data_IF_699346328647
#
_entry.id   IF_699346328647
#
_cell.length_a   1.000
_cell.length_b   1.000
_cell.length_c   1.000
_cell.angle_alpha   90.00
_cell.angle_beta   90.00
_cell.angle_gamma   90.00
#
_symmetry.space_group_name_H-M   'P 1'
#
loop_
_entity.id
_entity.type
_entity.pdbx_description
1 polymer ?
#
# COMPACT_ATOMS: atom_id res chain seq x y z
N UNK A 1 23.12 11.57 4.71
CA UNK A 1 21.79 11.06 3.54
C UNK A 1 20.25 10.99 4.45
N UNK A 2 19.76 11.63 4.95
CA UNK A 2 18.61 11.16 5.37
C UNK A 2 17.67 11.71 3.87
N UNK A 3 17.37 10.59 3.90
CA UNK A 3 16.15 10.43 2.78
C UNK A 3 15.10 10.43 3.59
N UNK A 4 14.22 11.89 3.89
CA UNK A 4 12.71 11.61 4.55
C UNK A 4 11.68 10.70 3.75
N UNK A 5 11.38 9.33 3.69
CA UNK A 5 10.89 8.78 2.63
C UNK A 5 9.74 9.29 2.77
N UNK A 6 9.27 10.74 1.64
CA UNK A 6 7.97 11.37 1.40
C UNK A 6 7.63 9.98 0.69
N UNK A 7 6.25 9.56 0.94
CA UNK A 7 5.48 9.10 0.46
C UNK A 7 4.97 9.71 -0.91
N UNK A 8 5.36 9.28 -1.94
CA UNK A 8 4.78 9.72 -3.19
C UNK A 8 3.35 9.57 -3.98
N UNK A 9 2.87 10.32 -4.69
CA UNK A 9 1.49 9.84 -5.23
C UNK A 9 1.89 8.83 -6.03
N UNK A 10 0.65 7.61 -6.19
CA UNK A 10 0.59 7.05 -6.57
C UNK A 10 0.87 6.99 -8.16
N UNK A 11 0.45 8.19 -9.06
CA UNK A 11 1.07 8.39 -10.28
C UNK A 11 2.16 9.24 -10.09
N UNK A 12 3.43 8.58 -10.71
CA UNK A 12 4.57 9.61 -11.07
C UNK A 12 4.20 11.41 -11.57
N UNK A 13 3.78 12.15 -10.65
CA UNK A 13 3.76 13.25 -10.77
C UNK A 13 4.80 13.98 -10.33
N UNK A 14 5.59 14.84 -11.41
CA UNK A 14 6.25 15.65 -10.71
C UNK A 14 5.87 16.95 -9.78
N UNK A 15 4.81 17.04 -9.65
CA UNK A 15 4.29 17.78 -8.57
C UNK A 15 3.29 16.77 -7.39
N UNK A 16 4.26 17.22 -6.19
CA UNK A 16 3.56 16.66 -4.73
C UNK A 16 4.11 17.55 -3.61
N UNK A 17 2.62 17.99 -3.85
CA UNK A 17 2.48 19.62 -2.71
C UNK A 17 2.59 18.96 -1.45
N UNK A 18 2.71 17.74 -0.92
CA UNK A 18 2.22 17.05 0.08
C UNK A 18 3.39 16.01 0.94
N UNK A 19 3.81 16.13 2.15
CA UNK A 19 4.82 15.03 2.73
C UNK A 19 3.70 14.26 3.85
N UNK A 20 4.16 13.04 4.00
CA UNK A 20 3.76 12.24 4.71
C UNK A 20 4.75 11.77 5.64
N UNK A 21 4.56 12.25 7.10
CA UNK A 21 5.68 11.88 8.39
C UNK A 21 4.69 11.44 9.37
N UNK A 22 5.01 10.40 9.58
CA UNK A 22 5.00 9.47 10.74
C UNK A 22 3.32 9.64 11.10
N UNK A 23 2.63 9.45 9.91
CA UNK A 23 1.39 9.22 10.08
C UNK A 23 0.51 10.45 10.10
N UNK A 24 1.17 11.98 9.77
CA UNK A 24 0.87 13.03 9.38
C UNK A 24 0.91 13.78 8.24
N UNK A 25 0.02 14.47 8.08
CA UNK A 25 0.18 14.66 6.45
C UNK A 25 0.32 16.44 6.03
N UNK A 26 1.71 16.82 5.57
CA UNK A 26 1.75 18.00 5.48
C UNK A 26 1.98 18.73 4.27
N UNK A 27 1.66 20.17 4.31
CA UNK A 27 1.92 20.63 3.07
C UNK A 27 3.56 21.21 3.38
N UNK A 28 4.26 21.28 1.69
CA UNK A 28 5.50 21.73 1.32
C UNK A 28 5.57 23.11 1.25
N UNK A 29 4.43 23.29 0.12
CA UNK A 29 4.45 24.70 -0.65
C UNK A 29 3.25 25.93 0.13
N UNK A 30 3.99 26.99 0.66
CA UNK A 30 2.90 27.62 1.28
C UNK A 30 2.37 28.78 0.32
N UNK A 31 2.49 28.98 -0.66
CA UNK A 31 1.42 29.56 -1.62
C UNK A 31 0.14 28.65 -2.23
N UNK A 32 0.07 27.09 -1.76
CA UNK A 32 -1.07 26.40 -2.20
C UNK A 32 -2.19 26.21 -1.01
N UNK A 33 -3.17 26.09 -1.66
CA UNK A 33 -4.34 25.53 -1.01
C UNK A 33 -4.55 24.56 -1.46
N UNK A 34 -4.74 23.49 -0.21
CA UNK A 34 -5.07 22.20 -0.83
C UNK A 34 -6.04 21.64 0.00
N UNK A 35 -6.74 20.59 -0.47
CA UNK A 35 -8.39 19.88 -0.02
C UNK A 35 -7.71 18.33 0.19
N UNK A 36 -7.43 17.72 0.87
CA UNK A 36 -7.28 16.48 1.58
C UNK A 36 -8.51 15.84 1.20
N UNK A 37 -9.11 14.92 0.31
CA UNK A 37 -10.03 14.20 0.81
C UNK A 37 -9.94 12.88 1.19
N UNK A 38 -10.47 12.18 2.04
CA UNK A 38 -10.30 10.76 2.88
C UNK A 38 -11.47 10.08 2.37
N UNK A 39 -11.33 8.97 1.96
CA UNK A 39 -12.01 7.63 2.00
C UNK A 39 -12.29 6.84 2.89
N UNK A 40 -13.60 7.16 4.25
CA UNK A 40 -13.75 6.22 5.10
C UNK A 40 -14.96 5.18 4.29
N UNK A 41 -14.28 3.59 4.90
CA UNK A 41 -15.41 2.74 4.21
C UNK A 41 -15.84 2.34 5.63
N UNK A 42 -17.63 2.28 5.41
CA UNK A 42 -18.42 1.43 6.73
C UNK A 42 -18.78 0.24 5.71
N UNK A 43 -17.91 -1.01 5.89
CA UNK A 43 -17.95 -2.02 5.40
C UNK A 43 -17.43 -2.42 4.05
N UNK A 44 -18.14 -3.26 3.11
CA UNK A 44 -17.83 -3.20 1.78
C UNK A 44 -18.01 -2.49 0.55
N UNK A 45 -19.31 -1.50 0.61
CA UNK A 45 -20.06 -0.88 -0.36
C UNK A 45 -20.29 0.21 -0.15
N UNK A 46 -19.63 1.12 1.55
CA UNK A 46 -20.07 2.86 1.21
C UNK A 46 -19.05 3.49 1.81
N UNK A 47 -18.64 4.29 1.28
CA UNK A 47 -17.45 5.21 1.47
C UNK A 47 -17.91 6.64 2.14
N UNK A 48 -17.61 7.36 2.97
CA UNK A 48 -18.05 8.61 3.70
C UNK A 48 -16.74 9.42 2.77
N UNK A 49 -17.04 10.18 2.40
CA UNK A 49 -16.02 11.88 1.91
C UNK A 49 -15.79 12.33 2.70
N UNK A 50 -14.73 12.65 3.69
CA UNK A 50 -14.21 13.60 4.31
C UNK A 50 -13.36 14.36 3.90
N UNK A 51 -13.53 15.55 3.36
CA UNK A 51 -12.67 16.69 2.77
C UNK A 51 -11.76 17.06 3.91
N UNK A 52 -10.88 17.51 4.16
CA UNK A 52 -10.01 18.59 4.80
C UNK A 52 -9.21 19.54 4.57
N UNK A 53 -9.32 20.56 4.35
CA UNK A 53 -8.61 21.89 3.78
C UNK A 53 -7.02 21.78 4.52
N UNK A 54 -6.18 21.88 3.76
CA UNK A 54 -5.44 21.95 4.72
C UNK A 54 -4.07 23.19 4.08
N UNK A 55 -3.48 23.58 5.28
CA UNK A 55 -2.43 24.77 5.01
C UNK A 55 -1.27 24.67 5.60
N UNK A 56 -0.07 25.48 5.03
CA UNK A 56 0.85 25.26 5.40
C UNK A 56 1.37 24.82 6.15
N UNK A 57 1.37 25.20 7.49
CA UNK A 57 1.70 25.51 8.98
C UNK A 57 0.46 24.16 9.80
N UNK A 58 -0.51 23.65 8.98
CA UNK A 58 -1.31 22.51 9.23
C UNK A 58 -0.85 21.02 9.32
N UNK A 59 -0.81 20.33 10.30
CA UNK A 59 -0.42 19.02 10.46
C UNK A 59 -1.85 18.58 10.73
N UNK A 60 -2.20 17.33 9.56
CA UNK A 60 -3.34 16.66 9.75
C UNK A 60 -3.13 15.23 10.15
N UNK A 61 -3.76 14.35 11.01
CA UNK A 61 -3.39 13.18 11.05
C UNK A 61 -4.18 12.45 9.61
N UNK A 62 -3.38 10.97 9.36
CA UNK A 62 -4.30 10.22 8.38
C UNK A 62 -5.01 9.53 9.06
N UNK A 63 -6.09 9.68 7.69
CA UNK A 63 -7.06 9.50 8.16
C UNK A 63 -7.75 7.66 7.70
N UNK A 64 -7.30 7.66 6.80
CA UNK A 64 -7.64 6.44 5.71
C UNK A 64 -6.26 6.04 5.03
N UNK A 65 -6.25 4.76 4.33
CA UNK A 65 -5.14 4.38 3.65
C UNK A 65 -5.48 4.92 2.24
N UNK A 66 -6.25 5.67 1.50
CA UNK A 66 -6.32 5.87 0.10
C UNK A 66 -7.08 7.41 0.50
N UNK A 67 -6.50 8.37 -0.11
CA UNK A 67 -7.13 9.87 -0.13
C UNK A 67 -6.33 10.27 -1.27
N UNK A 68 -7.34 11.55 -1.52
CA UNK A 68 -6.91 12.58 -2.88
C UNK A 68 -6.93 13.71 -2.28
N UNK A 69 -5.67 14.34 -2.89
CA UNK A 69 -5.25 16.04 -2.88
C UNK A 69 -5.85 16.65 -4.11
N UNK A 70 -6.80 17.72 -3.77
CA UNK A 70 -6.74 18.72 -4.97
C UNK A 70 -5.67 20.00 -4.34
N UNK A 71 -5.59 21.00 -4.90
CA UNK A 71 -4.53 22.21 -4.56
C UNK A 71 -4.70 23.16 -5.67
N UNK A 72 -4.65 24.11 -5.26
CA UNK A 72 -5.32 25.80 -5.79
C UNK A 72 -3.83 26.54 -5.90
N UNK A 73 -3.67 27.03 -6.44
CA UNK A 73 -2.54 28.39 -6.23
C UNK A 73 -3.31 29.53 -6.17
N UNK A 74 -3.20 30.07 -4.98
CA UNK A 74 -3.74 30.97 -4.47
C UNK A 74 -3.13 32.79 -5.47
N UNK A 75 -2.37 32.22 -5.97
CA UNK A 75 -1.04 33.65 -6.37
C UNK A 75 -1.72 33.38 -8.02
N UNK A 76 -1.92 32.06 -8.47
CA UNK A 76 -1.89 32.42 -9.97
C UNK A 76 -3.63 32.01 -10.12
N UNK A 77 -4.32 32.22 -9.74
CA UNK A 77 -5.71 31.14 -9.51
C UNK A 77 -5.82 29.61 -10.27
N UNK A 78 -4.74 29.37 -10.51
CA UNK A 78 -4.38 28.20 -11.10
C UNK A 78 -4.76 26.80 -10.19
N UNK A 79 -5.75 25.68 -10.98
CA UNK A 79 -5.96 24.45 -10.45
C UNK A 79 -5.00 23.25 -10.74
N UNK A 80 -4.29 22.44 -10.00
CA UNK A 80 -3.89 21.62 -9.97
C UNK A 80 -4.44 20.32 -10.00
N UNK A 81 -3.85 18.37 -10.86
CA UNK A 81 -4.88 17.95 -11.03
C UNK A 81 -4.75 17.08 -9.73
N UNK A 82 -6.53 16.38 -9.56
CA UNK A 82 -6.73 15.28 -8.51
C UNK A 82 -5.51 14.48 -8.47
N UNK A 83 -4.51 14.15 -6.94
CA UNK A 83 -3.70 13.34 -7.23
C UNK A 83 -4.09 13.00 -6.08
N UNK A 84 -3.83 10.82 -6.54
CA UNK A 84 -4.19 10.13 -5.65
C UNK A 84 -3.10 9.45 -4.81
N UNK A 85 -3.29 9.63 -3.30
CA UNK A 85 -2.37 8.91 -2.77
C UNK A 85 -2.60 7.49 -1.59
N UNK A 86 -1.87 6.57 -1.53
CA UNK A 86 -1.55 5.30 -0.88
C UNK A 86 -0.62 5.41 0.48
N UNK A 87 -0.95 5.24 1.39
CA UNK A 87 -0.04 5.15 2.48
C UNK A 87 -1.02 4.19 3.58
N UNK A 88 -0.07 3.87 4.97
CA UNK A 88 -1.14 3.22 6.19
C UNK A 88 -0.81 3.76 7.26
N UNK A 89 -2.27 3.74 7.22
CA UNK A 89 -3.17 4.42 8.49
C UNK A 89 -2.82 3.93 9.51
N UNK A 90 -2.51 4.68 10.76
CA UNK A 90 -2.48 4.19 12.08
C UNK A 90 -3.58 3.82 13.10
N UNK A 91 -3.74 2.36 12.52
CA UNK A 91 -4.79 2.07 14.06
C UNK A 91 -4.32 1.32 14.98
N UNK A 92 -4.83 1.96 15.96
CA UNK A 92 -4.23 1.65 17.43
C UNK A 92 -4.93 0.52 17.96
N UNK A 93 -6.49 -0.24 17.65
CA UNK A 93 -7.02 -1.51 17.80
C UNK A 93 -5.85 -2.74 16.68
N UNK A 94 -5.87 -2.28 15.51
CA UNK A 94 -4.49 -3.30 14.97
C UNK A 94 -3.31 -3.47 16.03
N UNK A 95 -3.18 -2.42 16.26
CA UNK A 95 -1.66 -2.13 16.96
C UNK A 95 -1.74 -3.04 18.80
N UNK A 96 -2.68 -2.72 19.06
CA UNK A 96 -3.12 -3.21 20.42
C UNK A 96 -3.13 -5.04 20.25
N UNK A 97 -3.79 -5.30 19.41
CA UNK A 97 -4.15 -7.05 18.86
C UNK A 97 -3.02 -7.19 18.71
N UNK A 98 -1.59 -6.52 17.72
CA UNK A 98 -0.57 -6.72 17.46
C UNK A 98 0.15 -7.23 18.64
N UNK A 99 0.19 -5.98 19.65
CA UNK A 99 1.31 -6.33 20.94
C UNK A 99 0.69 -7.52 21.72
N UNK A 100 -0.39 -7.48 22.07
CA UNK A 100 -1.14 -8.59 22.40
C UNK A 100 -1.16 -10.58 21.89
N UNK A 101 -0.70 -10.41 20.40
CA UNK A 101 -0.36 -11.72 20.00
C UNK A 101 0.75 -12.23 20.75
N UNK A 102 0.77 -13.44 21.45
CA UNK A 102 1.98 -14.39 21.24
C UNK A 102 2.82 -14.24 20.13
N UNK A 103 3.70 -13.89 19.91
CA UNK A 103 4.76 -14.02 18.56
C UNK A 103 4.88 -15.98 18.57
N UNK A 104 4.24 -16.97 18.07
CA UNK A 104 4.04 -18.26 17.52
C UNK A 104 5.15 -18.56 17.35
N UNK A 105 5.99 -19.47 16.92
CA UNK A 105 6.74 -20.21 15.50
C UNK A 105 5.65 -20.47 14.14
N UNK A 106 4.45 -20.16 14.35
CA UNK A 106 3.47 -20.46 13.18
C UNK A 106 2.80 -19.05 13.01
N UNK A 107 3.31 -18.03 13.28
CA UNK A 107 2.87 -16.56 13.13
C UNK A 107 2.82 -16.57 11.22
N UNK A 108 1.22 -15.99 10.94
CA UNK A 108 1.96 -15.92 8.73
C UNK A 108 2.26 -15.00 8.42
N UNK A 109 3.06 -15.78 7.63
CA UNK A 109 4.01 -14.55 6.70
C UNK A 109 3.33 -14.80 5.27
N UNK A 110 2.46 -13.58 4.90
CA UNK A 110 2.04 -13.16 3.87
C UNK A 110 3.18 -13.01 2.67
N UNK A 111 3.63 -14.10 1.54
CA UNK A 111 4.38 -13.41 0.81
C UNK A 111 3.57 -12.91 -0.71
N UNK A 112 3.71 -11.79 -1.15
CA UNK A 112 2.46 -11.45 -2.35
C UNK A 112 3.88 -11.45 -3.33
N UNK A 113 3.56 -12.20 -4.89
CA UNK A 113 5.11 -11.98 -5.60
C UNK A 113 3.80 -11.82 -6.77
N UNK A 114 4.42 -10.58 -7.42
CA UNK A 114 3.63 -10.31 -9.01
C UNK A 114 4.95 -10.57 -9.76
N UNK A 115 4.43 -11.12 -10.85
CA UNK A 115 5.65 -11.66 -12.12
C UNK A 115 4.44 -10.43 -13.20
N UNK A 116 5.61 -9.28 -13.23
CA UNK A 116 5.02 -8.27 -13.82
C UNK A 116 5.18 -8.71 -15.71
N UNK A 117 4.34 -8.86 -16.63
CA UNK A 117 4.24 -9.18 -18.35
C UNK A 117 4.41 -10.47 -18.27
N UNK A 118 4.19 -11.35 -17.41
CA UNK A 118 4.45 -13.00 -17.56
C UNK A 118 2.86 -13.55 -17.51
N UNK A 119 2.78 -13.75 -18.81
CA UNK A 119 1.19 -14.82 -19.08
C UNK A 119 1.52 -16.34 -18.06
N UNK A 120 0.27 -16.57 -17.95
CA UNK A 120 0.47 -17.75 -17.01
C UNK A 120 1.25 -18.99 -17.90
N UNK A 121 0.47 -19.22 -19.23
CA UNK A 121 1.32 -19.92 -20.18
C UNK A 121 2.81 -20.09 -19.91
N UNK A 122 3.14 -18.91 -20.12
CA UNK A 122 4.66 -18.01 -19.95
C UNK A 122 5.56 -18.73 -18.60
N UNK A 123 4.60 -18.41 -17.75
CA UNK A 123 5.65 -19.06 -16.31
C UNK A 123 5.70 -20.40 -16.12
N UNK A 124 4.42 -21.36 -16.66
CA UNK A 124 4.57 -23.01 -16.57
C UNK A 124 5.51 -23.33 -17.62
N UNK A 125 5.64 -22.57 -18.45
CA UNK A 125 6.70 -23.01 -19.62
C UNK A 125 8.51 -22.85 -19.61
N UNK A 126 8.55 -21.25 -19.01
CA UNK A 126 9.82 -20.66 -18.20
C UNK A 126 10.13 -21.36 -17.38
N UNK A 127 9.30 -21.41 -15.91
CA UNK A 127 9.45 -21.66 -14.93
C UNK A 127 8.84 -22.81 -14.51
N UNK A 128 9.07 -24.53 -14.86
CA UNK A 128 8.31 -25.50 -14.41
C UNK A 128 8.83 -25.71 -13.36
N UNK A 129 9.91 -26.40 -12.78
CA UNK A 129 10.41 -26.50 -11.16
C UNK A 129 9.92 -25.49 -10.49
N UNK A 130 9.61 -24.33 -10.93
CA UNK A 130 8.66 -23.18 -10.01
C UNK A 130 7.87 -23.49 -9.70
N UNK A 131 7.12 -23.30 -10.56
CA UNK A 131 5.62 -23.98 -10.45
C UNK A 131 4.98 -25.43 -9.73
N UNK A 132 5.63 -26.22 -10.56
CA UNK A 132 5.63 -27.57 -9.63
C UNK A 132 6.11 -27.51 -8.33
N UNK A 133 6.83 -26.86 -7.68
CA UNK A 133 6.99 -26.55 -6.30
C UNK A 133 6.56 -25.88 -5.27
N UNK A 134 5.38 -24.51 -6.09
CA UNK A 134 4.31 -24.04 -6.16
C UNK A 134 3.09 -24.82 -5.62
N UNK A 135 3.11 -25.43 -6.35
CA UNK A 135 1.68 -26.86 -6.69
C UNK A 135 1.20 -27.81 -6.06
N UNK A 136 2.99 -28.54 -6.27
CA UNK A 136 2.85 -29.66 -5.13
C UNK A 136 3.63 -29.61 -4.08
N UNK A 137 4.30 -28.73 -3.89
CA UNK A 137 5.55 -28.90 -2.51
C UNK A 137 4.94 -27.69 -1.21
N UNK A 138 4.48 -26.67 -1.98
CA UNK A 138 3.75 -25.80 -0.94
C UNK A 138 2.20 -25.58 -1.04
N UNK A 139 1.68 -26.97 -1.59
CA UNK A 139 -0.24 -26.89 -2.00
C UNK A 139 -0.64 -25.44 -1.68
N UNK A 140 -0.10 -24.96 -3.08
CA UNK A 140 -0.48 -23.78 -4.02
C UNK A 140 -1.85 -24.03 -4.62
N UNK A 141 -2.49 -23.01 -4.48
CA UNK A 141 -4.04 -23.06 -5.24
C UNK A 141 -3.61 -22.31 -6.32
N UNK A 142 -3.80 -22.87 -7.61
CA UNK A 142 -3.68 -21.93 -9.03
C UNK A 142 -5.44 -21.15 -9.59
N UNK A 143 -5.23 -20.01 -9.40
CA UNK A 143 -6.77 -19.46 -9.50
C UNK A 143 -6.37 -19.14 -11.19
N UNK A 144 -7.53 -19.49 -11.76
CA UNK A 144 -7.34 -19.17 -13.71
C UNK A 144 -7.90 -17.98 -14.37
N UNK A 145 -7.28 -16.99 -13.20
CA UNK A 145 -7.09 -15.85 -14.04
C UNK A 145 -6.19 -14.53 -13.73
N UNK A 146 -4.96 -15.08 -13.18
CA UNK A 146 -3.91 -14.26 -12.98
C UNK A 146 -3.02 -14.33 -11.61
N UNK A 147 -3.37 -14.92 -10.54
CA UNK A 147 -2.80 -15.36 -9.07
C UNK A 147 -2.72 -16.76 -8.75
N UNK A 148 -1.74 -17.33 -7.90
CA UNK A 148 -1.29 -18.29 -7.01
C UNK A 148 -2.01 -17.72 -5.89
N UNK A 149 -2.37 -18.79 -4.97
CA UNK A 149 -2.53 -18.29 -3.62
C UNK A 149 -1.65 -19.52 -2.83
N UNK A 150 -0.78 -18.77 -1.99
CA UNK A 150 0.37 -20.35 -1.26
C UNK A 150 -0.98 -20.02 0.30
N UNK A 151 -1.11 -20.87 0.60
CA UNK A 151 -1.60 -21.24 1.79
C UNK A 151 -0.29 -21.90 2.76
N UNK A 152 0.46 -20.82 3.40
CA UNK A 152 1.30 -21.31 4.23
C UNK A 152 1.60 -22.30 5.41
N UNK A 153 0.36 -22.88 5.92
CA UNK A 153 -0.01 -23.66 6.98
C UNK A 153 0.84 -25.12 6.98
N UNK A 154 1.02 -25.40 5.54
CA UNK A 154 1.63 -26.87 5.27
C UNK A 154 2.91 -26.99 4.97
N UNK A 155 3.71 -25.92 5.12
CA UNK A 155 5.37 -25.92 4.55
C UNK A 155 5.84 -26.25 6.09
N UNK A 156 5.25 -27.40 6.29
CA UNK A 156 6.16 -27.99 7.34
C UNK A 156 7.31 -28.23 7.08
N UNK A 157 9.09 -27.79 7.28
CA UNK A 157 10.18 -27.82 7.67
C UNK A 157 10.90 -28.61 6.60
N UNK A 158 10.97 -27.96 5.73
CA UNK A 158 12.26 -28.37 4.39
C UNK A 158 12.93 -26.96 4.25
N UNK A 159 14.22 -26.92 4.58
CA UNK A 159 15.25 -26.33 3.82
C UNK A 159 15.10 -25.18 2.81
N UNK A 160 15.23 -24.04 3.88
CA UNK A 160 15.01 -22.78 3.34
C UNK A 160 16.41 -22.50 1.98
N UNK A 161 16.31 -22.60 0.50
CA UNK A 161 17.15 -22.62 -0.12
C UNK A 161 17.88 -21.36 -0.08
N UNK A 162 19.59 -21.53 -0.27
CA UNK A 162 20.36 -20.50 -0.05
C UNK A 162 20.09 -20.39 -1.72
N UNK A 163 20.19 -19.32 -2.18
CA UNK A 163 20.17 -18.95 -3.40
C UNK A 163 21.81 -18.32 -3.16
N UNK A 164 22.90 -18.99 -4.19
CA UNK A 164 23.91 -18.94 -4.54
C UNK A 164 24.31 -18.43 -5.84
#
# INVERSE_FOLDING_TARGET
FTISNALQPICRSWFYPIVIDNYNIRLILPHLNCTVTFYIGEGDKEYEQVPIKLFYDLNILLLSDYFTVQCIDNTRQNFYPNLPYASIHYNQNVRKRLANLKKNEDDFNVLILGLDSVSRLQFERMLPKTFNYITNELNGIVLKGLLIHLNMKTARKKNLMRFR
#
